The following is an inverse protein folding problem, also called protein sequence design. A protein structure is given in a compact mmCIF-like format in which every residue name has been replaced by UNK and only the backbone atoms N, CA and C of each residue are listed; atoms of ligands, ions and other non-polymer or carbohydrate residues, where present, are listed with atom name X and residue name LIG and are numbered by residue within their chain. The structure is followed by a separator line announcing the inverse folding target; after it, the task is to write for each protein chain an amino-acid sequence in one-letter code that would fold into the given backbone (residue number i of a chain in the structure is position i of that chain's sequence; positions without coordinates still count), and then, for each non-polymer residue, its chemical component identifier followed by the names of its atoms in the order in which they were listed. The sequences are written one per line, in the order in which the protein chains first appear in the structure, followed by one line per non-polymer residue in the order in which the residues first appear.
data_IF_936051660380
#
_entry.id   IF_936051660380
#
_cell.length_a   1.000
_cell.length_b   1.000
_cell.length_c   1.000
_cell.angle_alpha   90.00
_cell.angle_beta   90.00
_cell.angle_gamma   90.00
#
_symmetry.space_group_name_H-M   'P 1'
#
loop_
_entity.id
_entity.type
_entity.pdbx_description
1 polymer ?
#
# COMPACT_ATOMS: atom_id res chain seq x y z
N UNK A 1 -3.34 12.21 -2.75
CA UNK A 1 -2.10 11.91 -2.70
C UNK A 1 -2.27 11.17 -0.96
N UNK A 2 -1.14 10.42 -1.39
CA UNK A 2 -1.44 9.31 0.20
C UNK A 2 0.49 9.30 0.97
N UNK A 3 0.51 9.16 2.23
CA UNK A 3 1.57 9.20 2.62
C UNK A 3 2.50 8.39 2.08
N UNK A 4 3.71 8.61 1.75
CA UNK A 4 5.05 8.00 1.16
C UNK A 4 5.08 6.20 1.81
N UNK A 5 5.33 6.37 3.29
CA UNK A 5 5.22 5.63 4.04
C UNK A 5 3.59 4.40 3.79
N UNK A 6 2.63 4.46 3.02
CA UNK A 6 1.76 3.36 2.51
C UNK A 6 1.99 3.06 1.56
N UNK A 7 2.57 3.38 0.61
CA UNK A 7 3.32 2.48 -0.70
C UNK A 7 4.49 1.78 -0.07
N UNK A 8 4.37 0.70 0.00
CA UNK A 8 5.75 -0.50 -0.62
C UNK A 8 5.85 -0.67 -1.75
N UNK A 9 7.41 -0.93 -1.90
CA UNK A 9 7.52 -1.43 -3.01
C UNK A 9 8.02 -2.78 -3.07
N UNK A 10 7.77 -3.43 -4.01
CA UNK A 10 7.49 -5.45 -4.08
C UNK A 10 8.03 -5.50 -5.80
N UNK A 11 9.32 -6.25 -5.69
CA UNK A 11 9.66 -6.52 -6.98
C UNK A 11 9.64 -5.40 -8.06
N UNK A 12 9.96 -4.64 -7.93
CA UNK A 12 9.11 -3.46 -9.13
C UNK A 12 8.85 -2.59 -9.33
N UNK A 13 7.33 -3.20 -8.53
CA UNK A 13 5.98 -2.56 -8.56
C UNK A 13 5.91 -1.86 -7.21
N UNK A 14 5.09 -1.23 -7.40
CA UNK A 14 4.18 -0.30 -5.89
C UNK A 14 2.57 -0.51 -5.38
N UNK A 15 2.98 -1.21 -3.95
CA UNK A 15 1.49 -1.21 -3.62
C UNK A 15 1.40 -0.76 -2.88
N UNK A 16 0.12 -0.57 -2.24
CA UNK A 16 -0.67 -0.32 -1.26
C UNK A 16 -1.41 -1.88 -0.34
N UNK A 17 -1.82 -1.39 0.96
CA UNK A 17 -2.54 -1.90 1.56
C UNK A 17 -3.89 -1.72 2.32
N UNK A 18 -5.28 -2.48 1.63
CA UNK A 18 -6.60 -1.93 2.29
C UNK A 18 -6.92 -2.89 3.23
N UNK A 19 -7.58 -2.36 4.29
CA UNK A 19 -8.35 -2.92 5.30
C UNK A 19 -9.76 -3.61 4.31
N UNK A 20 -10.36 -5.04 3.94
CA UNK A 20 -11.45 -5.24 3.77
C UNK A 20 -11.91 -6.34 4.81
N UNK A 21 -11.62 -6.36 5.75
CA UNK A 21 -12.26 -6.67 7.32
C UNK A 21 -11.47 -6.12 8.41
N UNK A 22 -11.36 -6.58 9.55
CA UNK A 22 -10.64 -6.43 10.65
C UNK A 22 -10.03 -7.29 10.88
N UNK A 23 -8.43 -6.66 11.05
CA UNK A 23 -7.33 -7.46 10.90
C UNK A 23 -7.05 -8.05 9.15
N UNK A 24 -7.96 -7.73 8.35
CA UNK A 24 -7.87 -8.73 7.20
C UNK A 24 -7.47 -7.41 6.13
N UNK A 25 -6.37 -7.35 5.75
CA UNK A 25 -6.05 -6.26 4.81
C UNK A 25 -5.18 -7.35 3.13
N UNK A 26 -5.98 -6.55 2.07
CA UNK A 26 -5.56 -7.23 0.87
C UNK A 26 -4.22 -5.98 0.10
N UNK A 27 -3.10 -6.46 -0.53
CA UNK A 27 -1.97 -5.98 -1.58
C UNK A 27 -3.28 -5.49 -2.43
N UNK A 28 -2.64 -4.31 -3.31
CA UNK A 28 -3.51 -3.76 -3.94
C UNK A 28 -2.15 -2.97 -4.78
N UNK A 29 -2.10 -3.78 -5.97
CA UNK A 29 -0.71 -2.66 -6.76
C UNK A 29 -1.44 -1.30 -7.56
N UNK A 30 -0.72 -0.18 -7.37
CA UNK A 30 -0.82 1.03 -7.50
C UNK A 30 0.20 1.56 -8.42
N UNK A 31 -0.25 2.57 -9.41
CA UNK A 31 0.91 3.45 -9.83
C UNK A 31 0.89 4.72 -9.42
N UNK A 32 1.83 4.76 -9.52
CA UNK A 32 2.67 6.30 -8.00
C UNK A 32 2.88 7.39 -9.28
N UNK A 33 2.55 8.31 -8.96
CA UNK A 33 2.96 9.87 -10.14
C UNK A 33 4.25 10.44 -8.79
N UNK A 34 3.69 11.50 -9.23
CA UNK A 34 4.84 12.50 -8.58
C UNK A 34 4.63 12.49 -6.89
N UNK A 35 5.96 12.49 -6.07
CA UNK A 35 6.64 12.44 -4.57
C UNK A 35 6.73 13.58 -4.01
N UNK A 36 6.29 14.10 -3.57
CA UNK A 36 6.58 15.53 -2.82
C UNK A 36 6.28 15.87 -1.33
N UNK A 37 6.65 15.97 -0.19
CA UNK A 37 6.61 16.46 1.16
C UNK A 37 6.36 15.01 1.57
N UNK A 38 7.50 14.15 1.54
CA UNK A 38 6.63 12.68 1.66
C UNK A 38 4.89 12.09 1.63
N UNK A 39 4.67 12.98 0.52
CA UNK A 39 3.33 12.50 -0.14
C UNK A 39 3.51 11.68 -1.85
N UNK A 40 3.05 10.88 -1.85
CA UNK A 40 2.81 10.55 -3.28
C UNK A 40 1.53 10.33 -4.20
N UNK A 41 1.46 10.89 -5.42
CA UNK A 41 0.12 10.67 -5.96
C UNK A 41 0.23 9.12 -6.56
N UNK A 42 -1.30 9.16 -6.16
CA UNK A 42 -1.59 7.61 -6.63
C UNK A 42 -2.10 8.18 -7.77
N UNK A 43 -1.62 7.48 -9.20
CA UNK A 43 -2.61 7.74 -10.38
C UNK A 43 -3.71 6.83 -10.45
N UNK A 44 -3.72 5.80 -10.64
CA UNK A 44 -5.45 4.98 -10.25
C UNK A 44 -5.69 4.88 -8.96
N UNK A 45 -6.06 5.86 -8.19
CA UNK A 45 -6.85 6.20 -7.44
C UNK A 45 -8.48 5.56 -7.26
N UNK A 46 -8.94 6.16 -8.76
CA UNK A 46 -10.63 5.22 -8.32
C UNK A 46 -10.38 4.21 -8.01
N UNK A 47 -9.52 3.35 -7.89
CA UNK A 47 -9.80 1.44 -7.48
C UNK A 47 -9.81 1.70 -6.08
N UNK A 48 -9.44 3.12 -5.61
CA UNK A 48 -9.30 2.96 -4.13
C UNK A 48 -10.51 4.04 -3.01
N UNK A 49 -11.32 4.22 -4.33
CA UNK A 49 -12.40 4.81 -3.44
C UNK A 49 -13.09 4.01 -2.97
N UNK A 50 -13.75 4.59 -1.64
CA UNK A 50 -14.57 4.02 -0.61
C UNK A 50 -13.58 2.66 0.30
N UNK A 51 -12.09 2.74 -0.06
CA UNK A 51 -11.56 1.70 0.46
C UNK A 51 -10.90 2.31 1.54
N UNK A 52 -10.73 1.65 2.89
CA UNK A 52 -10.03 2.14 4.03
C UNK A 52 -8.18 1.45 3.51
N UNK A 53 -7.41 2.42 3.32
CA UNK A 53 -5.90 2.32 3.14
C UNK A 53 -5.47 2.28 4.06
N UNK A 54 -4.53 1.64 4.44
CA UNK A 54 -3.14 1.74 5.75
C UNK A 54 -2.41 2.49 5.49
N UNK A 55 -2.11 3.78 5.76
CA UNK A 55 -1.59 4.94 5.87
C UNK A 55 -0.33 4.30 6.60
N UNK A 56 0.15 3.97 7.43
CA UNK A 56 0.62 3.68 8.98
C UNK A 56 1.06 2.29 8.94
N UNK A 57 2.06 1.53 9.00
CA UNK A 57 2.62 0.61 8.84
C UNK A 57 2.23 -0.52 7.52
N UNK A 58 2.14 0.00 6.35
CA UNK A 58 2.27 -1.08 5.03
C UNK A 58 3.37 -1.87 4.76
N UNK A 59 4.34 -1.29 5.50
CA UNK A 59 6.04 -1.83 5.41
C UNK A 59 6.24 -2.73 7.01
N UNK A 60 5.22 -2.95 7.54
CA UNK A 60 5.13 -3.92 8.15
C UNK A 60 4.43 -4.78 7.89
N UNK A 61 3.17 -4.83 7.26
CA UNK A 61 2.23 -5.62 6.81
C UNK A 61 3.53 -6.52 5.65
N UNK A 62 3.90 -5.48 4.95
CA UNK A 62 4.53 -6.33 3.64
C UNK A 62 5.72 -6.90 5.02
N UNK A 63 6.40 -6.60 5.40
CA UNK A 63 7.46 -8.04 6.51
C UNK A 63 6.60 -9.10 6.47
N UNK A 64 5.21 -9.19 7.19
CA UNK A 64 4.42 -10.11 7.65
C UNK A 64 4.48 -11.01 6.49
N UNK A 65 3.66 -10.67 5.56
CA UNK A 65 3.55 -11.26 4.29
C UNK A 65 5.42 -11.98 3.97
N UNK A 66 6.06 -11.70 3.68
CA UNK A 66 6.92 -12.05 3.25
C UNK A 66 8.02 -12.98 3.72
N UNK A 67 7.55 -13.21 5.27
CA UNK A 67 7.99 -14.06 6.35
C UNK A 67 6.94 -15.18 6.17
N UNK A 68 6.03 -15.06 5.94
CA UNK A 68 4.32 -15.70 5.74
C UNK A 68 4.52 -16.55 4.59
N UNK A 69 5.33 -15.95 3.36
CA UNK A 69 5.80 -16.95 2.08
C UNK A 69 6.94 -18.01 2.34
N UNK A 70 7.56 -17.60 3.46
CA UNK A 70 9.00 -18.27 3.66
C UNK A 70 8.73 -19.78 4.43
N UNK A 71 7.50 -20.33 4.60
CA UNK A 71 7.25 -21.20 5.40
C UNK A 71 6.86 -22.78 4.72
#
# INVERSE_FOLDING_TARGET
ALPEESVVSFEGKEYIYIEIAKQKYKMVEVQIGEKQNNFVQILNADQLKDKKIVSKGAYTLLMKMKNTEEE
#
